data_IF_050531742426
#
_entry.id   IF_050531742426
#
_cell.length_a   1.000
_cell.length_b   1.000
_cell.length_c   1.000
_cell.angle_alpha   90.00
_cell.angle_beta   90.00
_cell.angle_gamma   90.00
#
_symmetry.space_group_name_H-M   'P 1'
#
loop_
_entity.id
_entity.type
_entity.pdbx_description
1 polymer ?
#
# COMPACT_ATOMS: atom_id res chain seq x y z
N UNK A 1 46.86 -1.24 -20.50
CA UNK A 1 45.84 -1.23 -19.47
C UNK A 1 45.15 0.05 -19.41
N UNK A 2 45.29 0.71 -18.89
CA UNK A 2 44.34 2.19 -18.76
C UNK A 2 43.14 2.49 -19.54
N UNK A 3 43.38 2.41 -20.65
CA UNK A 3 42.76 2.81 -21.58
C UNK A 3 41.47 1.76 -22.25
N UNK A 4 42.11 0.50 -22.07
CA UNK A 4 40.72 -0.36 -22.35
C UNK A 4 39.74 -0.73 -21.03
N UNK A 5 40.31 0.12 -19.90
CA UNK A 5 39.30 0.25 -18.79
C UNK A 5 38.54 1.21 -18.77
N UNK A 6 38.61 2.59 -19.70
CA UNK A 6 38.02 3.65 -19.52
C UNK A 6 36.96 3.56 -20.92
N UNK A 7 37.39 2.54 -21.53
CA UNK A 7 35.87 2.32 -22.51
C UNK A 7 35.18 1.08 -22.35
N UNK A 8 35.86 0.40 -21.66
CA UNK A 8 34.96 -0.81 -20.76
C UNK A 8 33.63 0.23 -19.67
N UNK A 9 34.15 1.23 -19.10
CA UNK A 9 33.05 1.49 -18.17
C UNK A 9 32.35 2.62 -19.13
N UNK A 10 32.79 3.63 -19.88
CA UNK A 10 31.89 4.44 -21.13
C UNK A 10 30.91 3.55 -21.47
N UNK A 11 31.26 2.16 -21.97
CA UNK A 11 29.82 1.53 -22.81
C UNK A 11 29.02 0.69 -21.44
N UNK A 12 29.59 0.60 -20.29
CA UNK A 12 28.40 -0.01 -18.82
C UNK A 12 27.39 1.17 -19.03
N UNK A 13 28.03 2.58 -18.43
CA UNK A 13 27.41 4.08 -18.35
C UNK A 13 26.21 3.87 -19.44
N UNK A 14 26.55 4.14 -20.77
CA UNK A 14 25.71 4.48 -22.20
C UNK A 14 24.57 3.19 -22.24
N UNK A 15 24.87 2.30 -21.54
CA UNK A 15 23.78 0.85 -21.55
C UNK A 15 22.72 0.58 -20.41
N UNK A 16 23.56 1.22 -19.00
CA UNK A 16 22.75 1.70 -17.94
C UNK A 16 21.37 2.82 -18.13
N UNK A 17 21.85 4.36 -19.01
CA UNK A 17 21.14 4.90 -19.06
C UNK A 17 20.22 4.68 -20.17
N UNK A 18 20.36 3.86 -21.02
CA UNK A 18 19.43 3.45 -22.36
C UNK A 18 18.10 2.63 -21.62
N UNK A 19 18.51 1.70 -20.66
CA UNK A 19 17.22 0.75 -20.00
C UNK A 19 16.90 1.70 -19.28
N UNK A 20 17.31 2.84 -18.22
CA UNK A 20 16.56 3.67 -17.30
C UNK A 20 15.64 4.42 -18.35
N UNK A 21 15.94 4.98 -19.57
CA UNK A 21 15.12 5.44 -20.20
C UNK A 21 14.03 4.90 -20.73
N UNK A 22 14.00 3.83 -21.41
CA UNK A 22 13.17 2.40 -22.03
C UNK A 22 12.28 1.90 -20.85
N UNK A 23 12.87 1.71 -19.75
CA UNK A 23 11.93 1.62 -18.47
C UNK A 23 11.27 3.03 -18.09
N UNK A 24 11.29 4.16 -18.20
CA UNK A 24 10.83 5.41 -17.99
C UNK A 24 9.72 6.04 -18.72
N UNK A 25 9.91 5.39 -20.59
CA UNK A 25 8.91 5.71 -21.31
C UNK A 25 8.22 4.29 -21.87
N UNK A 26 8.21 3.67 -21.37
CA UNK A 26 7.48 2.24 -20.64
C UNK A 26 6.06 2.61 -19.79
N UNK A 27 7.04 2.84 -18.74
CA UNK A 27 5.69 3.75 -17.73
C UNK A 27 4.87 4.99 -18.13
N UNK A 28 5.71 6.17 -18.96
CA UNK A 28 4.99 6.87 -19.76
C UNK A 28 3.48 6.45 -20.38
N UNK A 29 4.11 4.91 -21.18
CA UNK A 29 3.19 4.49 -22.09
C UNK A 29 1.97 3.87 -21.72
N UNK A 30 2.26 3.18 -19.80
CA UNK A 30 1.32 2.19 -19.27
C UNK A 30 0.37 3.56 -18.57
N UNK A 31 0.84 4.75 -18.09
CA UNK A 31 0.33 5.40 -17.42
C UNK A 31 -0.55 6.57 -18.16
N UNK A 32 -0.38 6.61 -19.46
CA UNK A 32 -0.80 7.98 -20.74
C UNK A 32 -2.38 6.87 -20.95
N UNK A 33 -2.20 5.50 -21.44
CA UNK A 33 -3.05 4.44 -21.71
C UNK A 33 -4.74 4.41 -21.53
N UNK A 34 -4.95 5.40 -20.98
CA UNK A 34 -6.60 4.59 -19.87
C UNK A 34 -7.35 6.09 -19.87
N UNK A 35 -8.34 5.19 -19.88
CA UNK A 35 -9.74 6.57 -19.17
C UNK A 35 -10.05 6.55 -17.89
N UNK A 36 -8.60 6.82 -17.04
CA UNK A 36 -8.13 7.16 -15.94
C UNK A 36 -6.78 8.11 -15.48
N UNK A 37 -7.17 8.49 -14.47
CA UNK A 37 -5.53 9.51 -13.69
C UNK A 37 -5.09 8.44 -13.19
N UNK A 38 -3.95 8.07 -13.46
CA UNK A 38 -2.68 6.79 -12.98
C UNK A 38 -1.79 7.59 -12.38
N UNK A 39 -1.17 7.50 -11.07
CA UNK A 39 -0.19 7.92 -9.99
C UNK A 39 0.48 6.88 -9.71
N UNK A 40 1.48 7.12 -9.79
CA UNK A 40 2.71 6.08 -10.07
C UNK A 40 4.02 6.58 -9.29
N UNK A 41 4.76 5.67 -7.73
CA UNK A 41 5.59 5.65 -7.72
C UNK A 41 6.54 4.58 -7.07
N UNK A 42 7.75 4.28 -7.96
CA UNK A 42 8.76 3.43 -7.52
C UNK A 42 9.97 4.01 -6.54
N UNK A 43 10.23 3.57 -5.27
CA UNK A 43 11.47 3.89 -5.13
C UNK A 43 12.29 2.46 -5.28
N UNK A 44 13.16 3.04 -5.58
CA UNK A 44 14.22 1.91 -6.38
C UNK A 44 15.33 1.34 -5.20
N UNK A 45 16.26 0.02 -5.45
CA UNK A 45 16.78 -0.40 -4.41
C UNK A 45 17.96 1.13 -3.75
N UNK A 46 18.32 1.74 -4.27
CA UNK A 46 19.71 2.57 -4.48
C UNK A 46 18.59 3.87 -3.43
N UNK A 47 17.44 3.69 -3.31
CA UNK A 47 16.92 4.76 -2.77
C UNK A 47 16.59 6.20 -3.53
N UNK A 48 16.68 6.30 -4.50
CA UNK A 48 15.45 6.81 -5.67
C UNK A 48 14.82 6.87 -5.72
N UNK A 49 13.43 7.49 -6.16
CA UNK A 49 12.41 8.12 -6.75
C UNK A 49 11.71 8.05 -8.08
N UNK A 50 11.12 6.82 -8.98
CA UNK A 50 11.04 7.24 -10.24
C UNK A 50 9.36 7.24 -10.12
N UNK A 51 8.82 8.51 -10.49
CA UNK A 51 7.00 8.61 -10.33
C UNK A 51 6.68 9.61 -11.38
N UNK A 52 5.74 9.17 -11.54
CA UNK A 52 4.20 9.70 -12.57
C UNK A 52 3.35 10.33 -11.64
N UNK A 53 2.20 11.23 -12.02
CA UNK A 53 1.37 11.87 -11.61
C UNK A 53 1.60 11.83 -9.98
N UNK A 54 2.65 12.54 -9.55
CA UNK A 54 2.42 12.24 -7.85
C UNK A 54 1.67 13.04 -7.15
N UNK A 55 0.64 13.12 -7.40
CA UNK A 55 -0.50 14.12 -6.80
C UNK A 55 -0.80 14.05 -5.54
N UNK A 56 -1.67 14.64 -4.79
CA UNK A 56 -2.76 13.90 -3.71
C UNK A 56 -3.72 13.00 -4.26
N UNK A 57 -3.60 11.77 -4.42
CA UNK A 57 -4.47 11.10 -4.47
C UNK A 57 -5.53 10.12 -3.87
N UNK A 58 -6.67 9.66 -3.66
CA UNK A 58 -7.50 9.08 -2.78
C UNK A 58 -7.03 7.58 -2.91
N UNK A 59 -6.48 7.52 -1.20
CA UNK A 59 -6.09 5.88 -0.81
C UNK A 59 -6.67 4.88 -0.64
N UNK A 60 -7.83 5.01 -0.28
CA UNK A 60 -8.83 3.67 -0.12
C UNK A 60 -8.14 3.29 1.14
N UNK A 61 -8.57 1.80 1.30
CA UNK A 61 -7.78 1.01 1.74
C UNK A 61 -6.62 0.89 2.55
N UNK A 62 -5.76 1.69 1.25
CA UNK A 62 -3.98 1.64 1.59
C UNK A 62 -3.37 2.56 2.63
N UNK A 63 -4.94 3.40 3.07
CA UNK A 63 -4.35 4.14 4.66
C UNK A 63 -4.60 2.94 6.03
N UNK A 64 -4.92 1.91 5.76
CA UNK A 64 -4.96 0.87 7.05
C UNK A 64 -3.42 0.38 6.92
N UNK A 65 -2.35 0.51 5.86
CA UNK A 65 -0.87 0.06 6.67
C UNK A 65 -0.40 1.58 7.17
N UNK A 66 -0.72 2.70 7.13
CA UNK A 66 -0.17 3.53 8.49
C UNK A 66 -0.95 3.57 9.43
N UNK A 67 -2.36 3.36 9.82
CA UNK A 67 -3.05 2.88 10.78
C UNK A 67 -2.35 1.43 11.48
N UNK A 68 -2.09 0.80 10.92
CA UNK A 68 -1.20 -0.69 11.10
C UNK A 68 0.05 -0.68 11.99
N UNK A 69 0.96 0.68 11.31
CA UNK A 69 1.83 1.17 11.70
C UNK A 69 1.89 2.19 13.07
N UNK A 70 1.22 2.92 13.28
CA UNK A 70 0.92 3.99 14.10
C UNK A 70 0.23 2.70 15.30
N UNK A 71 -0.59 1.87 15.54
CA UNK A 71 -1.19 1.39 16.25
C UNK A 71 0.29 0.10 17.11
N UNK A 72 0.95 -0.40 15.85
CA UNK A 72 1.85 -1.45 16.11
C UNK A 72 3.15 -0.39 16.90
N UNK A 73 3.27 0.67 16.81
CA UNK A 73 4.41 1.21 16.82
C UNK A 73 3.85 1.98 18.38
N UNK A 74 2.97 2.27 18.58
CA UNK A 74 2.10 2.97 20.16
C UNK A 74 2.16 1.32 21.24
N UNK A 75 1.85 0.26 20.48
CA UNK A 75 1.82 -1.28 21.62
C UNK A 75 3.37 -1.49 21.56
N UNK A 76 4.45 -1.03 20.86
CA UNK A 76 5.69 -1.51 20.85
C UNK A 76 5.97 -0.46 22.10
N UNK A 77 6.05 0.62 22.05
CA UNK A 77 6.21 1.70 22.66
C UNK A 77 5.72 1.41 24.42
N UNK A 78 4.37 0.78 24.58
CA UNK A 78 4.03 0.56 26.19
C UNK A 78 4.15 -0.85 26.37
N UNK A 79 4.95 -1.54 25.49
CA UNK A 79 5.12 -3.34 25.56
C UNK A 79 3.80 -4.49 25.84
N UNK A 80 2.81 -3.45 24.99
CA UNK A 80 1.48 -4.37 24.91
C UNK A 80 1.62 -5.48 24.06
N UNK A 81 1.43 -6.36 24.20
CA UNK A 81 1.37 -7.80 23.58
C UNK A 81 0.73 -7.73 22.69
N UNK A 82 1.01 -8.94 21.42
CA UNK A 82 -0.03 -8.71 20.23
C UNK A 82 -1.19 -9.89 20.78
N UNK A 83 -1.14 -10.65 22.02
CA UNK A 83 -2.44 -11.63 22.61
C UNK A 83 -3.08 -10.31 22.90
N UNK A 84 -3.14 -9.18 23.18
CA UNK A 84 -3.76 -8.33 24.23
C UNK A 84 -4.99 -8.51 23.45
N UNK A 85 -6.12 -9.06 24.31
CA UNK A 85 -7.56 -8.93 24.13
C UNK A 85 -8.28 -7.69 23.77
N UNK A 86 -9.18 -7.96 23.24
CA UNK A 86 -9.90 -6.71 22.85
C UNK A 86 -11.30 -7.31 22.58
N UNK A 87 -12.28 -6.56 23.18
CA UNK A 87 -13.67 -6.76 23.37
C UNK A 87 -14.16 -6.29 21.83
N UNK A 88 -14.77 -7.10 21.74
CA UNK A 88 -15.75 -6.52 20.00
C UNK A 88 -17.28 -6.76 20.74
N UNK A 89 -17.72 -5.76 20.83
CA UNK A 89 -19.34 -5.68 20.77
C UNK A 89 -20.50 -5.25 19.98
N UNK A 90 -21.63 -5.40 20.39
CA UNK A 90 -22.69 -5.71 18.87
C UNK A 90 -22.71 -4.88 18.55
N UNK A 91 -22.57 -3.63 19.02
CA UNK A 91 -22.43 -2.20 18.70
C UNK A 91 -21.70 -1.62 17.20
N UNK A 92 -20.25 -2.73 17.70
CA UNK A 92 -19.19 -2.39 16.67
C UNK A 92 -19.32 -3.10 15.23
N UNK A 93 -20.09 -4.42 15.42
CA UNK A 93 -20.74 -4.74 14.19
C UNK A 93 -21.86 -4.49 13.45
N UNK A 94 -21.12 -2.55 13.07
CA UNK A 94 -22.16 -2.39 11.83
C UNK A 94 -22.53 -3.15 10.72
N UNK A 95 -23.41 -3.34 9.93
CA UNK A 95 -24.37 -3.46 8.71
C UNK A 95 -23.65 -2.69 7.74
N UNK A 96 -23.43 -3.37 6.64
CA UNK A 96 -23.50 -2.10 4.76
C UNK A 96 -22.24 -1.70 5.04
N UNK A 97 -21.06 -2.58 5.75
CA UNK A 97 -19.27 -2.43 5.46
C UNK A 97 -19.13 -3.87 5.02
N UNK A 98 -18.09 -3.42 3.93
CA UNK A 98 -17.05 -5.04 4.14
C UNK A 98 -16.20 -5.32 5.30
N UNK A 99 -16.79 -6.80 5.89
CA UNK A 99 -16.08 -7.07 7.39
C UNK A 99 -16.20 -8.59 7.83
N UNK A 100 -14.82 -8.83 6.81
CA UNK A 100 -14.71 -10.77 7.32
C UNK A 100 -15.04 -10.87 8.99
N UNK A 101 -14.37 -10.16 9.71
CA UNK A 101 -14.23 -9.85 11.17
C UNK A 101 -16.05 -10.10 11.54
N UNK A 102 -16.78 -8.92 11.36
CA UNK A 102 -18.21 -8.97 11.84
C UNK A 102 -18.68 -10.54 10.99
N UNK A 103 -18.80 -11.07 9.96
CA UNK A 103 -19.22 -12.43 9.19
C UNK A 103 -18.50 -13.76 9.88
N UNK A 104 -17.35 -13.30 10.54
CA UNK A 104 -17.23 -14.57 11.58
C UNK A 104 -17.25 -14.60 12.45
N UNK A 105 -17.71 -13.71 13.53
CA UNK A 105 -18.15 -13.64 14.85
C UNK A 105 -19.74 -13.78 15.02
N UNK A 106 -20.36 -14.55 16.22
CA UNK A 106 -21.79 -14.32 16.58
C UNK A 106 -22.04 -13.15 16.58
N UNK A 107 -23.40 -12.85 16.47
CA UNK A 107 -24.61 -11.33 16.82
C UNK A 107 -24.08 -10.48 18.07
N UNK A 108 -23.67 -11.53 18.66
CA UNK A 108 -23.49 -11.01 20.76
C UNK A 108 -21.79 -10.21 20.47
N UNK A 109 -21.46 -10.35 19.58
CA UNK A 109 -20.13 -10.25 19.32
C UNK A 109 -18.94 -11.07 20.10
N UNK A 110 -17.42 -10.89 20.74
CA UNK A 110 -16.67 -11.99 20.94
C UNK A 110 -15.41 -11.02 21.00
N UNK A 111 -14.16 -11.71 21.47
CA UNK A 111 -12.85 -10.94 22.11
C UNK A 111 -11.98 -11.45 20.53
N UNK A 112 -11.43 -10.98 20.38
CA UNK A 112 -10.08 -11.14 19.50
C UNK A 112 -8.53 -10.54 20.35
N UNK A 113 -7.74 -11.07 20.17
CA UNK A 113 -6.62 -10.35 20.22
C UNK A 113 -6.31 -9.34 18.78
N UNK A 114 -5.55 -8.36 19.82
CA UNK A 114 -4.79 -7.50 19.12
C UNK A 114 -3.67 -7.92 17.22
N UNK A 115 -3.23 -8.97 17.34
CA UNK A 115 -2.97 -9.17 16.31
C UNK A 115 -4.05 -10.21 15.36
N UNK A 116 -5.11 -10.47 15.68
CA UNK A 116 -6.10 -10.66 14.99
C UNK A 116 -6.77 -9.66 14.48
N UNK A 117 -7.07 -8.65 15.12
CA UNK A 117 -7.57 -7.37 14.40
C UNK A 117 -6.54 -6.87 13.42
N UNK A 118 -5.55 -6.85 13.51
CA UNK A 118 -4.12 -6.42 12.77
C UNK A 118 -4.29 -7.40 11.20
N UNK A 119 -4.35 -8.37 11.36
CA UNK A 119 -4.83 -9.53 10.21
C UNK A 119 -5.89 -9.03 9.91
N UNK A 120 -7.26 -9.15 10.28
CA UNK A 120 -8.23 -8.54 9.87
C UNK A 120 -8.14 -7.19 8.86
N UNK A 121 -7.37 -6.52 9.73
CA UNK A 121 -7.20 -4.71 8.56
C UNK A 121 -6.55 -5.23 7.46
N UNK A 122 -5.10 -5.78 7.82
CA UNK A 122 -4.03 -5.62 6.91
C UNK A 122 -4.28 -6.92 5.67
N UNK A 123 -4.58 -8.04 6.33
CA UNK A 123 -4.68 -8.93 5.01
C UNK A 123 -5.92 -9.13 4.77
N UNK A 124 -7.05 -9.20 5.36
CA UNK A 124 -8.21 -9.12 4.59
C UNK A 124 -8.81 -7.87 4.15
N UNK A 125 -8.28 -6.32 4.63
CA UNK A 125 -9.12 -4.96 4.52
C UNK A 125 -10.00 -4.93 5.34
N UNK A 126 -10.37 -5.46 6.41
CA UNK A 126 -11.80 -5.21 6.83
C UNK A 126 -12.12 -3.63 7.33
N UNK A 127 -12.94 -3.31 7.47
CA UNK A 127 -13.39 -2.35 7.52
C UNK A 127 -13.60 -1.78 9.10
N UNK A 128 -14.51 -2.72 9.78
CA UNK A 128 -14.80 -2.62 11.05
C UNK A 128 -13.72 -2.76 12.16
N UNK A 129 -12.80 -4.19 11.70
CA UNK A 129 -11.18 -3.85 12.47
C UNK A 129 -10.16 -2.88 12.32
N UNK A 130 -10.61 -2.34 11.05
CA UNK A 130 -9.90 -1.16 10.89
C UNK A 130 -10.07 0.12 11.87
N UNK A 131 -11.78 0.52 11.69
CA UNK A 131 -11.83 1.69 12.77
C UNK A 131 -11.56 1.28 14.09
N UNK A 132 -11.87 0.35 14.57
CA UNK A 132 -11.55 -0.73 16.23
C UNK A 132 -10.28 -0.05 16.31
N UNK A 133 -8.99 -0.42 15.31
CA UNK A 133 -7.45 -0.25 15.44
C UNK A 133 -7.76 1.29 15.30
N UNK A 134 -7.89 2.02 14.56
CA UNK A 134 -7.98 3.56 14.29
C UNK A 134 -8.58 3.87 15.72
N UNK A 135 -9.36 3.69 16.55
CA UNK A 135 -9.81 3.96 17.91
C UNK A 135 -9.02 4.13 18.81
N UNK A 136 -7.90 2.82 18.65
CA UNK A 136 -6.98 2.37 19.50
C UNK A 136 -5.75 3.48 19.60
N UNK A 137 -5.26 3.71 18.40
CA UNK A 137 -4.29 4.60 17.59
C UNK A 137 -4.42 6.41 17.96
N UNK A 138 -6.18 6.25 18.53
CA UNK A 138 -6.02 7.99 19.12
C UNK A 138 -6.99 8.69 17.63
N UNK A 139 -7.30 7.74 16.98
CA UNK A 139 -8.27 8.58 15.51
C UNK A 139 -7.33 8.63 14.51
N UNK A 140 -7.94 9.23 13.27
CA UNK A 140 -7.50 9.77 12.41
C UNK A 140 -6.05 11.17 12.20
N UNK A 141 -6.52 12.22 13.08
CA UNK A 141 -5.42 12.72 13.14
C UNK A 141 -4.45 12.36 14.00
N UNK A 142 -4.41 11.31 15.00
CA UNK A 142 -3.44 10.90 15.49
C UNK A 142 -2.18 9.72 14.33
N UNK A 143 -3.04 9.16 13.69
CA UNK A 143 -2.19 8.23 12.90
C UNK A 143 -1.76 9.80 11.90
N UNK A 144 -2.43 10.52 11.29
CA UNK A 144 -1.62 11.48 10.41
C UNK A 144 -0.54 12.19 10.87
N UNK A 145 -0.56 12.65 12.64
CA UNK A 145 -0.05 13.24 13.21
C UNK A 145 1.59 11.95 13.43
N UNK A 146 1.20 10.77 13.33
CA UNK A 146 2.18 9.89 13.56
C UNK A 146 3.20 9.74 12.29
N UNK A 147 2.63 9.64 10.74
CA UNK A 147 3.41 9.68 9.62
C UNK A 147 3.57 10.81 9.64
N UNK A 148 3.49 12.28 10.32
CA UNK A 148 4.17 13.25 9.90
C UNK A 148 5.49 13.39 10.64
N UNK A 149 5.34 12.60 12.00
CA UNK A 149 6.50 12.51 12.84
C UNK A 149 7.57 11.90 12.01
N UNK A 150 7.44 11.10 11.41
CA UNK A 150 8.23 10.29 10.85
C UNK A 150 9.19 11.02 9.59
N UNK A 151 9.04 12.41 9.19
CA UNK A 151 9.32 13.29 8.54
C UNK A 151 8.41 12.83 7.10
N UNK A 152 7.56 12.26 6.86
CA UNK A 152 6.65 11.68 5.71
C UNK A 152 5.98 12.88 5.55
N UNK A 153 5.55 13.59 4.84
CA UNK A 153 4.62 14.74 4.03
C UNK A 153 3.43 14.32 3.24
N UNK A 154 2.76 14.53 2.73
CA UNK A 154 1.61 14.11 1.49
C UNK A 154 1.08 13.03 1.71
N UNK A 155 0.48 12.47 2.74
CA UNK A 155 -0.55 11.77 3.45
C UNK A 155 -1.14 12.49 4.39
N UNK A 156 -2.42 11.98 4.42
CA UNK A 156 -3.61 12.68 5.18
C UNK A 156 -4.60 11.63 5.43
N UNK A 157 -4.68 11.31 6.38
CA UNK A 157 -5.40 10.71 7.06
C UNK A 157 -6.64 11.43 7.99
N UNK A 158 -7.99 11.81 7.36
CA UNK A 158 -8.94 12.52 7.92
C UNK A 158 -9.96 11.82 8.07
N UNK A 159 -10.79 10.50 7.60
CA UNK A 159 -11.89 10.00 8.17
C UNK A 159 -11.65 8.22 8.47
N UNK A 160 -12.62 7.83 9.39
CA UNK A 160 -12.44 6.20 9.54
C UNK A 160 -13.23 5.72 8.11
N UNK A 161 -13.34 4.32 8.40
CA UNK A 161 -14.00 3.70 6.95
C UNK A 161 -15.53 3.87 7.24
N UNK A 162 -16.54 3.88 8.47
CA UNK A 162 -17.42 4.41 8.92
C UNK A 162 -17.61 5.43 8.15
N UNK A 163 -16.96 6.54 8.43
CA UNK A 163 -17.14 7.92 8.01
C UNK A 163 -16.88 8.04 6.75
N UNK A 164 -15.83 7.47 5.97
CA UNK A 164 -15.68 7.70 4.58
C UNK A 164 -17.16 6.69 3.94
N UNK A 165 -17.40 5.68 4.35
CA UNK A 165 -19.10 5.13 3.91
C UNK A 165 -20.07 5.64 4.03
N UNK A 166 -20.04 7.28 4.33
CA UNK A 166 -21.41 8.21 4.81
C UNK A 166 -21.97 8.37 3.26
N UNK A 167 -21.36 8.32 2.26
CA UNK A 167 -21.15 9.00 1.26
C UNK A 167 -19.97 8.86 0.18
N UNK A 168 -20.60 8.83 -0.85
CA UNK A 168 -19.11 8.33 -2.13
C UNK A 168 -18.58 9.54 -2.10
N UNK A 169 -18.68 10.99 -1.88
CA UNK A 169 -17.87 11.72 -1.61
C UNK A 169 -16.92 11.67 -0.78
N UNK A 170 -17.15 11.44 0.34
CA UNK A 170 -16.09 11.27 1.64
C UNK A 170 -14.93 10.11 0.90
N UNK A 171 -15.23 9.01 0.24
CA UNK A 171 -14.45 7.99 -0.63
C UNK A 171 -13.01 8.97 -0.96
N UNK A 172 -13.35 10.34 -0.85
CA UNK A 172 -11.61 11.27 -1.54
C UNK A 172 -11.11 11.95 -0.51
N UNK A 173 -11.51 11.87 0.57
CA UNK A 173 -10.85 12.41 1.98
C UNK A 173 -9.43 12.01 2.33
N UNK A 174 -9.50 10.46 2.47
CA UNK A 174 -8.27 10.10 2.58
C UNK A 174 -7.10 9.83 1.57
N UNK A 175 -6.01 10.68 1.80
CA UNK A 175 -5.20 10.82 0.33
C UNK A 175 -3.75 10.63 0.58
N UNK A 176 -3.08 10.41 -0.26
CA UNK A 176 -1.56 10.10 -0.33
C UNK A 176 -1.13 10.37 -1.80
N UNK A 177 0.47 10.55 -1.95
CA UNK A 177 0.97 11.18 -2.87
C UNK A 177 1.44 9.48 -2.85
N UNK A 178 1.62 8.72 -3.97
CA UNK A 178 2.21 7.24 -4.09
C UNK A 178 3.83 7.10 -3.76
N UNK A 179 4.24 8.49 -4.18
CA UNK A 179 5.97 8.47 -3.04
C UNK A 179 5.47 8.49 -1.92
N UNK A 180 5.17 9.18 -1.12
CA UNK A 180 4.63 9.36 0.45
C UNK A 180 4.81 7.88 0.70
N UNK A 181 3.67 7.05 0.42
CA UNK A 181 3.31 5.57 0.59
C UNK A 181 4.42 4.59 0.36
N UNK A 182 5.24 4.86 -1.00
CA UNK A 182 6.78 4.13 -1.29
C UNK A 182 7.60 4.69 -0.22
N UNK A 183 8.18 6.08 0.59
CA UNK A 183 8.67 6.41 1.66
C UNK A 183 7.99 5.47 2.98
N UNK A 184 7.07 5.28 2.70
CA UNK A 184 6.37 4.66 4.67
C UNK A 184 6.94 3.18 4.31
N UNK A 185 6.72 2.68 3.20
CA UNK A 185 7.13 1.56 2.86
C UNK A 185 8.14 0.83 3.10
N UNK A 186 9.54 2.41 2.84
CA UNK A 186 10.92 1.92 2.62
C UNK A 186 11.70 1.91 4.37
N UNK A 187 10.69 2.69 5.27
CA UNK A 187 10.67 3.66 5.97
C UNK A 187 10.90 2.23 7.42
N UNK A 188 9.68 1.67 6.75
CA UNK A 188 9.25 0.13 7.43
C UNK A 188 9.98 -1.14 7.16
N UNK A 189 10.37 -1.48 5.99
CA UNK A 189 11.56 -2.53 5.34
C UNK A 189 13.06 -2.64 5.93
N UNK A 190 13.20 -0.93 6.83
CA UNK A 190 14.42 -0.54 6.81
C UNK A 190 15.30 -1.24 8.57
N UNK A 191 13.53 -1.50 9.08
CA UNK A 191 13.14 -1.87 10.37
C UNK A 191 13.54 -0.63 10.98
N UNK A 192 13.43 0.73 10.81
CA UNK A 192 13.19 1.88 11.60
C UNK A 192 12.60 2.62 12.27
N UNK A 193 11.49 2.17 12.21
CA UNK A 193 9.90 1.97 12.69
C UNK A 193 8.94 1.21 13.58
N UNK A 194 9.50 -0.20 13.44
CA UNK A 194 8.90 -1.40 14.12
C UNK A 194 9.79 -2.35 14.47
N UNK A 195 10.01 -2.75 15.54
CA UNK A 195 11.31 -4.18 15.76
C UNK A 195 10.58 -5.21 16.54
N UNK A 196 11.35 -6.28 16.37
CA UNK A 196 10.53 -7.68 16.82
C UNK A 196 9.77 -8.62 16.42
N UNK A 197 8.90 -8.75 17.12
CA UNK A 197 7.65 -9.34 16.70
C UNK A 197 6.59 -8.44 15.90
N UNK A 198 6.63 -7.34 16.26
CA UNK A 198 5.81 -6.31 16.13
C UNK A 198 6.06 -6.28 14.20
N UNK A 199 7.36 -5.62 14.26
CA UNK A 199 7.89 -5.83 12.43
C UNK A 199 7.38 -6.92 11.99
N UNK A 200 8.01 -8.22 12.48
CA UNK A 200 7.87 -9.76 11.93
C UNK A 200 6.13 -9.94 11.40
N UNK A 201 4.87 -9.51 12.57
CA UNK A 201 3.81 -9.65 11.97
C UNK A 201 3.36 -8.72 11.02
N UNK A 202 3.74 -7.40 10.81
CA UNK A 202 3.61 -6.27 10.02
C UNK A 202 3.69 -7.22 8.41
N UNK A 203 4.70 -7.41 8.49
CA UNK A 203 5.65 -7.78 6.99
C UNK A 203 4.74 -9.10 6.70
N UNK A 204 4.60 -10.24 7.51
CA UNK A 204 3.60 -11.44 7.45
C UNK A 204 2.53 -11.06 6.48
N UNK A 205 1.63 -10.35 7.52
CA UNK A 205 0.08 -9.85 7.12
C UNK A 205 0.28 -9.51 5.56
N UNK A 206 1.24 -8.35 5.65
CA UNK A 206 1.36 -7.71 4.05
C UNK A 206 1.25 -8.92 2.74
N UNK A 207 2.49 -9.48 3.23
CA UNK A 207 2.64 -10.99 2.27
C UNK A 207 1.47 -11.76 2.29
N UNK A 208 0.31 -11.96 3.49
CA UNK A 208 -0.57 -12.86 3.43
C UNK A 208 -1.76 -12.20 2.85
N UNK A 209 -1.74 -10.72 2.10
CA UNK A 209 -2.82 -10.04 1.84
C UNK A 209 -4.02 -10.74 0.78
N UNK A 210 -5.05 -11.10 1.07
CA UNK A 210 -5.83 -11.97 0.32
C UNK A 210 -6.28 -11.03 -0.91
N UNK A 211 -6.55 -9.70 -0.98
CA UNK A 211 -6.75 -9.15 -1.78
C UNK A 211 -5.82 -8.98 -2.94
N UNK A 212 -6.34 -8.39 -4.27
CA UNK A 212 -5.92 -7.78 -5.06
C UNK A 212 -4.58 -8.66 -5.48
N UNK A 213 -4.64 -10.01 -5.58
CA UNK A 213 -3.67 -11.20 -6.61
C UNK A 213 -3.94 -10.63 -7.69
N UNK A 214 -5.01 -10.29 -8.61
CA UNK A 214 -5.22 -9.46 -9.99
C UNK A 214 -4.51 -7.85 -10.02
N UNK A 215 -3.98 -7.78 -9.09
CA UNK A 215 -3.17 -6.28 -9.26
C UNK A 215 -1.45 -6.04 -9.19
N UNK A 216 -0.98 -5.49 -8.21
CA UNK A 216 0.76 -5.69 -8.27
C UNK A 216 1.01 -7.62 -8.50
N UNK A 217 0.55 -7.80 -7.70
CA UNK A 217 0.66 -9.74 -7.59
C UNK A 217 1.02 -10.41 -9.04
N UNK A 218 0.33 -10.07 -9.94
CA UNK A 218 -0.18 -10.34 -11.03
C UNK A 218 0.75 -9.91 -12.10
N UNK A 219 1.55 -9.08 -11.96
CA UNK A 219 2.60 -8.12 -12.44
C UNK A 219 4.11 -8.97 -12.68
N UNK A 220 4.17 -9.49 -10.94
CA UNK A 220 5.32 -10.84 -10.91
C UNK A 220 5.34 -12.07 -11.36
N UNK A 221 6.77 -12.52 -11.52
CA UNK A 221 6.75 -14.21 -11.75
C UNK A 221 6.66 -14.67 -10.39
N UNK A 222 5.48 -16.13 -11.06
CA UNK A 222 5.26 -17.42 -9.79
C UNK A 222 6.58 -17.20 -8.64
N UNK A 223 6.22 -17.20 -7.49
CA UNK A 223 7.04 -17.37 -5.83
C UNK A 223 7.93 -15.87 -5.69
N UNK A 224 7.42 -14.88 -6.58
CA UNK A 224 7.93 -13.71 -6.08
C UNK A 224 7.15 -13.17 -4.67
N UNK A 225 7.84 -12.62 -3.65
CA UNK A 225 7.63 -12.33 -2.59
C UNK A 225 6.95 -10.75 -2.66
N UNK A 226 5.81 -10.76 -2.30
CA UNK A 226 5.31 -9.17 -2.08
C UNK A 226 4.76 -9.12 -1.51
N UNK A 227 4.84 -7.99 -0.16
CA UNK A 227 3.99 -7.72 0.37
C UNK A 227 3.16 -6.18 0.21
N UNK A 228 1.92 -5.95 0.23
CA UNK A 228 1.22 -5.12 0.26
C UNK A 228 -0.04 -4.85 0.42
N UNK A 229 -0.76 -4.01 0.43
CA UNK A 229 -1.97 -3.22 0.87
C UNK A 229 -3.38 -2.93 -0.33
N UNK A 230 -3.82 -3.42 -1.06
CA UNK A 230 -5.02 -2.96 -1.98
C UNK A 230 -5.94 -1.68 -1.08
N UNK A 231 -6.40 -0.63 -1.93
CA UNK A 231 -7.91 -0.05 -1.86
C UNK A 231 -8.29 0.08 -2.98
N UNK A 232 -9.98 -0.14 -2.97
CA UNK A 232 -10.69 0.25 -4.01
C UNK A 232 -11.73 1.25 -3.25
N UNK A 233 -12.82 1.90 -4.30
CA UNK A 233 -13.84 2.52 -3.89
C UNK A 233 -15.19 2.03 -4.78
N UNK A 234 -16.13 2.20 -3.94
CA UNK A 234 -17.35 2.40 -5.01
C UNK A 234 -16.94 2.87 -6.10
N UNK A 235 -18.17 2.81 -6.74
CA UNK A 235 -18.53 3.60 -8.43
C UNK A 235 -19.65 4.58 -8.38
N UNK A 236 -19.26 6.02 -9.01
CA UNK A 236 -20.03 6.92 -8.90
C UNK A 236 -21.31 6.61 -9.67
N UNK A 237 -22.85 7.06 -9.83
CA UNK A 237 -23.62 7.29 -10.41
C UNK A 237 -23.74 6.98 -11.22
N UNK A 238 -22.30 7.82 -12.15
CA UNK A 238 -22.02 7.92 -13.91
C UNK A 238 -20.97 6.89 -13.87
N UNK A 239 -21.03 5.71 -12.90
CA UNK A 239 -20.22 4.22 -13.02
C UNK A 239 -18.27 4.84 -13.27
N UNK A 240 -17.95 5.91 -12.58
CA UNK A 240 -16.54 6.37 -12.87
C UNK A 240 -15.99 5.43 -10.87
N UNK A 241 -15.05 4.98 -11.06
CA UNK A 241 -14.17 4.48 -10.07
C UNK A 241 -13.41 5.12 -9.37
N UNK A 242 -13.73 5.86 -7.85
CA UNK A 242 -13.05 6.96 -7.76
C UNK A 242 -11.65 6.19 -7.21
N UNK A 243 -11.01 5.12 -6.88
CA UNK A 243 -9.81 4.98 -6.75
C UNK A 243 -10.11 3.18 -6.93
N UNK A 244 -8.86 2.99 -7.61
CA UNK A 244 -8.50 1.23 -7.20
C UNK A 244 -7.28 1.29 -7.43
N UNK A 245 -6.39 1.14 -6.09
CA UNK A 245 -5.29 1.14 -5.93
C UNK A 245 -4.52 0.27 -5.47
N UNK A 246 -2.82 -0.17 -5.59
CA UNK A 246 -2.33 -1.34 -4.60
C UNK A 246 -0.99 -0.52 -4.48
N UNK A 247 -0.25 -0.77 -3.38
CA UNK A 247 0.85 -0.03 -2.81
C UNK A 247 1.94 -1.38 -1.80
N UNK A 248 2.74 -1.47 -1.95
CA UNK A 248 3.67 -2.60 -1.18
C UNK A 248 5.40 -2.28 -1.55
N UNK A 249 6.14 -3.46 -1.25
CA UNK A 249 6.91 -3.63 -1.66
C UNK A 249 7.64 -5.01 -2.42
N UNK A 250 8.29 -5.41 -2.83
CA UNK A 250 8.48 -6.36 -3.67
C UNK A 250 9.87 -6.67 -3.18
N UNK A 251 10.93 -8.50 -3.14
CA UNK A 251 11.82 -8.87 -2.87
C UNK A 251 12.12 -9.50 -3.95
N UNK A 252 13.87 -9.01 -4.61
CA UNK A 252 14.35 -9.37 -6.03
C UNK A 252 15.11 -10.88 -5.90
N UNK A 253 15.27 -11.73 -6.03
CA UNK A 253 15.76 -13.15 -5.92
C UNK A 253 17.48 -12.81 -5.33
N UNK A 254 17.53 -11.79 -5.86
CA UNK A 254 19.30 -11.45 -5.29
C UNK A 254 19.38 -10.64 -3.72
N UNK A 255 18.15 -10.14 -2.94
CA UNK A 255 17.90 -10.45 -1.87
C UNK A 255 17.60 -7.99 -2.38
N UNK A 256 17.96 -7.83 -3.02
CA UNK A 256 17.58 -6.10 -2.84
C UNK A 256 15.93 -6.11 -3.10
N UNK A 257 14.99 -4.93 -2.82
CA UNK A 257 14.21 -4.38 -2.83
C UNK A 257 13.31 -2.79 -3.31
N UNK A 258 12.26 -3.10 -3.78
CA UNK A 258 11.66 -1.66 -4.36
C UNK A 258 10.68 -1.63 -3.68
N UNK A 259 9.83 -0.56 -3.67
CA UNK A 259 8.55 -0.06 -3.21
C UNK A 259 8.01 0.54 -4.39
N UNK A 260 6.47 0.24 -4.48
CA UNK A 260 5.71 0.37 -5.64
C UNK A 260 4.33 0.87 -5.29
N UNK A 261 3.76 2.03 -5.42
CA UNK A 261 2.67 2.42 -5.08
C UNK A 261 2.06 2.70 -7.17
N UNK A 262 0.91 2.30 -6.87
CA UNK A 262 -0.34 2.47 -8.27
C UNK A 262 -1.65 2.99 -7.97
N UNK A 263 -1.74 4.28 -7.88
CA UNK A 263 -2.98 4.35 -7.58
C UNK A 263 -4.04 5.20 -8.78
N UNK A 264 -4.81 4.13 -9.21
CA UNK A 264 -5.78 3.90 -10.32
C UNK A 264 -7.01 5.24 -10.45
N UNK A 265 -7.26 6.57 -10.33
CA UNK A 265 -8.24 7.27 -9.56
C UNK A 265 -9.20 7.58 -10.80
N UNK A 266 -10.27 8.20 -10.40
CA UNK A 266 -11.32 8.65 -11.18
C UNK A 266 -11.59 8.18 -12.61
N UNK A 267 -11.21 6.58 -12.50
CA UNK A 267 -11.66 5.71 -13.57
C UNK A 267 -12.98 5.50 -14.47
N UNK A 268 -12.86 5.26 -15.47
CA UNK A 268 -13.91 5.15 -16.05
C UNK A 268 -13.99 3.76 -17.25
N UNK A 269 -12.64 3.16 -16.78
CA UNK A 269 -12.67 1.64 -16.93
C UNK A 269 -13.22 1.07 -16.12
N UNK A 270 -13.20 -0.41 -16.36
CA UNK A 270 -13.88 -2.19 -15.92
C UNK A 270 -12.12 -1.61 -14.88
N UNK A 271 -13.36 -2.47 -13.54
CA UNK A 271 -11.92 -3.30 -12.98
C UNK A 271 -11.35 -4.13 -13.23
N UNK A 272 -11.17 -4.98 -14.66
CA UNK A 272 -10.32 -5.46 -14.82
C UNK A 272 -9.09 -4.72 -15.75
N UNK A 273 -9.56 -3.81 -16.10
CA UNK A 273 -8.57 -2.67 -16.88
C UNK A 273 -8.02 -2.13 -15.53
N UNK A 274 -8.28 -1.70 -14.40
CA UNK A 274 -7.69 -1.12 -13.44
C UNK A 274 -6.76 -1.83 -12.96
N UNK A 275 -6.80 -3.17 -12.40
CA UNK A 275 -5.94 -4.08 -12.01
C UNK A 275 -5.27 -4.67 -12.86
N UNK A 276 -5.00 -4.57 -14.55
CA UNK A 276 -4.24 -4.57 -15.34
C UNK A 276 -3.20 -3.48 -15.66
N UNK A 277 -3.47 -2.41 -15.46
CA UNK A 277 -2.88 -0.98 -15.36
C UNK A 277 -1.90 -1.41 -14.20
N UNK A 278 -1.97 -1.87 -13.03
CA UNK A 278 -1.12 -2.47 -11.77
C UNK A 278 -0.01 -3.24 -11.99
N UNK A 279 -1.22 -4.59 -12.37
CA UNK A 279 0.09 -5.73 -12.89
C UNK A 279 0.70 -4.98 -14.03
N UNK A 280 0.64 -4.15 -15.08
CA UNK A 280 1.80 -3.68 -16.43
C UNK A 280 2.80 -3.05 -15.38
N UNK A 281 2.73 -2.24 -14.74
CA UNK A 281 3.52 -0.99 -13.76
C UNK A 281 4.49 -1.82 -13.20
N UNK A 282 3.59 -3.26 -11.99
CA UNK A 282 4.66 -4.37 -11.57
C UNK A 282 5.26 -4.98 -12.42
N UNK A 283 5.05 -5.34 -13.58
CA UNK A 283 5.93 -6.07 -14.55
C UNK A 283 7.04 -5.34 -14.72
N UNK A 284 6.78 -4.12 -15.50
CA UNK A 284 8.02 -3.55 -15.95
C UNK A 284 8.65 -3.04 -15.00
N UNK A 285 8.53 -2.74 -13.61
CA UNK A 285 9.47 -2.43 -12.34
C UNK A 285 10.08 -3.82 -12.26
N UNK A 286 9.43 -4.79 -12.68
CA UNK A 286 10.74 -6.22 -11.81
C UNK A 286 11.24 -6.61 -12.83
N UNK A 287 11.08 -6.67 -13.85
CA UNK A 287 11.52 -6.06 -15.25
C UNK A 287 13.09 -5.81 -15.24
N UNK A 288 13.05 -4.65 -15.26
CA UNK A 288 14.05 -3.81 -15.24
C UNK A 288 15.21 -3.85 -14.20
N UNK A 289 14.34 -3.76 -12.54
CA UNK A 289 15.42 -4.38 -11.08
C UNK A 289 16.04 -5.71 -11.75
N UNK A 290 15.03 -6.38 -11.92
CA UNK A 290 15.74 -8.03 -12.15
C UNK A 290 17.14 -8.47 -13.34
N UNK A 291 17.23 -7.00 -14.38
CA UNK A 291 18.22 -7.12 -15.24
C UNK A 291 19.46 -6.40 -15.08
N UNK A 292 19.25 -5.59 -13.86
CA UNK A 292 20.44 -4.79 -13.43
C UNK A 292 21.40 -5.91 -12.57
#
# INVERSE_FOLDING_TARGET
MKKLLLLCLSVLAASCDTATRQFESRLDEIVSGHKAFVGVAIRTPDGKTVARNDSLLPMMSVFKFPVALAVLDRMQREGTPLTQPISITPDLLLPGTYSPMRDSLPESGGTLTLGQLLRYTVSESDNIACDILLREAGGPAAVEAYVRSLGIGGICIAASEEEMHRGIGNQRVNKARPSSVCTLFDLFLQGRLLKGEYNALLQRLLCEATTGTNKLKAGLPAGTVIGHKTGSSDRTAEGIRIADNDAGYVLLPDGRRYCIAVFVTESEENDAANAAIAAAVSRAAYEYFSSE
#
